data_IF_597340368693
#
_entry.id   IF_597340368693
#
_cell.length_a   1.000
_cell.length_b   1.000
_cell.length_c   1.000
_cell.angle_alpha   90.00
_cell.angle_beta   90.00
_cell.angle_gamma   90.00
#
_symmetry.space_group_name_H-M   'P 1'
#
loop_
_entity.id
_entity.type
_entity.pdbx_description
1 polymer ?
#
# COMPACT_ATOMS: atom_id res chain seq x y z
N UNK A 1 -10.14 4.89 12.84
CA UNK A 1 -8.89 4.55 13.57
C UNK A 1 -7.91 4.98 12.79
N UNK A 2 -7.61 4.06 12.07
CA UNK A 2 -6.39 4.00 11.33
C UNK A 2 -5.68 5.98 11.11
N UNK A 3 -6.83 6.67 10.87
CA UNK A 3 -6.38 8.23 10.43
C UNK A 3 -5.84 8.64 11.67
N UNK A 4 -6.34 8.55 13.01
CA UNK A 4 -6.42 9.36 13.83
C UNK A 4 -4.52 8.46 14.34
N UNK A 5 -4.63 7.25 14.69
CA UNK A 5 -3.00 6.55 14.43
C UNK A 5 -1.79 7.46 13.69
N UNK A 6 -2.05 7.52 12.51
CA UNK A 6 -1.13 8.45 11.01
C UNK A 6 -0.84 9.54 11.90
N UNK A 7 -1.97 10.29 12.11
CA UNK A 7 -1.63 11.22 13.11
C UNK A 7 -0.99 11.87 14.57
N UNK A 8 -1.13 10.56 14.63
CA UNK A 8 -0.53 10.39 16.41
C UNK A 8 0.84 10.35 15.96
N UNK A 9 1.27 8.94 14.90
CA UNK A 9 2.63 8.53 14.50
C UNK A 9 3.32 10.13 13.90
N UNK A 10 2.87 10.88 13.08
CA UNK A 10 3.16 11.97 12.85
C UNK A 10 3.69 12.93 13.51
N UNK A 11 2.68 13.10 14.83
CA UNK A 11 3.18 14.26 15.83
C UNK A 11 4.13 13.30 16.50
N UNK A 12 4.72 12.12 16.98
CA UNK A 12 5.39 11.51 17.36
C UNK A 12 7.20 11.47 17.32
N UNK A 13 6.99 11.05 15.82
CA UNK A 13 7.84 11.40 14.84
C UNK A 13 8.46 13.28 14.61
N UNK A 14 7.87 13.79 14.81
CA UNK A 14 8.20 15.34 15.28
C UNK A 14 8.89 15.84 16.49
N UNK A 15 8.14 15.24 17.40
CA UNK A 15 8.27 15.23 18.51
C UNK A 15 10.38 14.75 18.96
N UNK A 16 10.03 13.24 18.92
CA UNK A 16 10.98 12.41 19.55
C UNK A 16 12.49 13.17 18.29
N UNK A 17 12.05 13.62 16.61
CA UNK A 17 13.17 14.08 16.11
C UNK A 17 13.54 15.16 16.63
N UNK A 18 12.49 15.97 17.10
CA UNK A 18 13.24 17.86 17.96
C UNK A 18 14.16 17.06 18.83
N UNK A 19 13.27 16.34 20.05
CA UNK A 19 15.11 15.94 20.93
C UNK A 19 15.89 15.27 20.34
N UNK A 20 16.32 14.86 20.19
CA UNK A 20 17.48 14.28 18.97
C UNK A 20 18.16 15.34 18.77
N UNK A 21 17.33 16.14 17.61
CA UNK A 21 18.27 17.30 17.10
C UNK A 21 18.99 18.20 18.11
N UNK A 22 17.65 18.60 19.28
CA UNK A 22 17.99 19.42 21.04
C UNK A 22 19.39 19.04 20.70
N UNK A 23 19.21 17.86 21.29
CA UNK A 23 20.16 17.06 22.37
C UNK A 23 21.37 17.09 21.38
N UNK A 24 21.72 16.38 20.35
CA UNK A 24 22.74 17.14 19.44
C UNK A 24 23.54 18.25 19.38
N UNK A 25 22.46 19.13 19.52
CA UNK A 25 23.37 20.43 19.25
C UNK A 25 24.07 20.79 20.93
N UNK A 26 22.77 20.87 22.26
CA UNK A 26 23.50 21.08 23.40
C UNK A 26 24.22 20.17 23.91
N UNK A 27 24.24 19.19 23.69
CA UNK A 27 24.94 17.83 24.57
C UNK A 27 26.48 18.51 25.11
N UNK A 28 27.35 18.92 24.71
CA UNK A 28 28.40 19.43 25.26
C UNK A 28 28.41 20.60 25.96
N UNK A 29 27.52 21.28 26.46
CA UNK A 29 27.11 22.21 27.06
C UNK A 29 26.41 21.75 28.41
N UNK A 30 25.59 21.08 27.83
CA UNK A 30 24.55 20.42 29.85
C UNK A 30 26.08 19.11 30.39
N UNK A 31 26.87 18.49 29.60
CA UNK A 31 27.51 17.90 30.42
C UNK A 31 28.47 19.00 31.24
N UNK A 32 28.81 19.80 30.61
CA UNK A 32 29.50 21.18 31.78
C UNK A 32 28.55 22.24 32.88
N UNK A 33 27.05 21.93 32.34
CA UNK A 33 26.52 22.54 33.19
C UNK A 33 26.02 21.63 34.40
N UNK A 34 25.93 20.54 33.86
CA UNK A 34 25.13 19.08 34.95
C UNK A 34 26.48 19.35 36.17
N UNK A 35 27.44 19.27 35.72
CA UNK A 35 29.02 18.91 36.29
C UNK A 35 29.13 19.86 37.87
N UNK A 36 28.90 21.31 36.39
CA UNK A 36 28.90 22.60 37.62
C UNK A 36 26.95 22.48 38.50
N UNK A 37 26.48 22.71 38.13
CA UNK A 37 25.15 22.41 38.78
C UNK A 37 25.42 21.63 40.02
N UNK A 38 25.58 20.24 39.63
CA UNK A 38 25.60 19.23 41.14
C UNK A 38 26.64 19.08 42.02
N UNK A 39 27.87 20.04 41.64
CA UNK A 39 29.01 20.53 42.01
C UNK A 39 28.43 21.63 43.23
N UNK A 40 27.32 22.73 42.96
CA UNK A 40 26.58 24.13 43.54
C UNK A 40 25.88 23.05 44.27
N UNK A 41 25.23 22.40 43.65
CA UNK A 41 23.68 21.66 44.82
C UNK A 41 24.35 21.12 46.00
N UNK A 42 25.40 20.18 45.78
CA UNK A 42 26.15 19.38 46.82
C UNK A 42 26.89 20.34 47.69
N UNK A 43 27.48 21.33 47.60
CA UNK A 43 28.36 22.26 48.36
C UNK A 43 26.94 23.49 49.30
N UNK A 44 25.69 23.46 48.68
CA UNK A 44 24.81 24.15 49.68
C UNK A 44 23.87 22.89 50.51
N UNK A 45 24.39 22.10 50.67
CA UNK A 45 23.19 21.30 51.09
C UNK A 45 22.19 20.76 50.83
N UNK A 46 21.98 20.65 49.35
CA UNK A 46 21.19 20.73 48.53
C UNK A 46 20.95 19.17 47.89
N UNK A 47 21.64 18.30 48.53
CA UNK A 47 21.39 16.56 48.81
C UNK A 47 20.09 16.41 48.21
N UNK A 48 18.76 16.52 49.21
CA UNK A 48 18.08 16.69 49.09
C UNK A 48 17.06 16.94 47.77
N UNK A 49 17.71 18.06 47.07
CA UNK A 49 16.94 18.23 46.18
C UNK A 49 17.47 17.68 44.68
N UNK A 50 18.28 17.47 44.22
CA UNK A 50 19.58 16.12 43.80
C UNK A 50 18.51 14.65 43.63
N UNK A 51 18.14 14.46 45.40
CA UNK A 51 17.23 13.25 44.99
C UNK A 51 16.26 13.14 45.21
N UNK A 52 15.69 14.41 45.20
CA UNK A 52 13.86 14.19 44.66
C UNK A 52 13.75 14.79 43.56
N UNK A 53 15.16 15.75 42.92
CA UNK A 53 14.78 15.48 41.34
C UNK A 53 15.34 14.17 40.58
N UNK A 54 16.01 13.25 41.01
CA UNK A 54 16.13 11.96 40.59
C UNK A 54 14.92 10.73 40.40
N UNK A 55 14.72 11.23 41.76
CA UNK A 55 13.15 10.63 42.30
C UNK A 55 12.24 10.96 41.25
N UNK A 56 12.16 12.04 41.16
CA UNK A 56 10.64 12.20 40.20
C UNK A 56 11.43 11.85 38.71
N UNK A 57 12.18 12.06 38.29
CA UNK A 57 13.02 11.97 37.00
C UNK A 57 12.60 10.14 36.54
N UNK A 58 13.07 9.59 37.47
CA UNK A 58 12.71 8.24 37.79
C UNK A 58 10.99 7.55 38.19
N UNK A 59 10.25 8.49 38.58
CA UNK A 59 8.91 8.27 39.15
C UNK A 59 8.13 8.51 37.46
N UNK A 60 8.18 9.75 36.83
CA UNK A 60 8.24 9.66 35.62
C UNK A 60 8.00 8.79 34.21
N UNK A 61 9.73 8.39 34.03
CA UNK A 61 9.37 7.36 33.01
C UNK A 61 9.30 5.72 33.55
N UNK A 62 9.50 5.57 34.86
CA UNK A 62 8.36 4.80 35.21
C UNK A 62 6.85 4.25 35.43
N UNK A 63 6.44 5.32 35.47
CA UNK A 63 4.78 6.22 35.57
C UNK A 63 4.56 5.45 33.87
N UNK A 64 5.54 6.42 32.77
CA UNK A 64 5.23 6.05 31.43
C UNK A 64 5.25 4.43 31.01
N UNK A 65 6.64 3.68 31.25
CA UNK A 65 6.71 2.71 31.30
C UNK A 65 5.43 1.71 31.83
N UNK A 66 4.96 1.63 32.67
CA UNK A 66 3.61 1.09 33.31
C UNK A 66 2.66 1.05 32.29
N UNK A 67 2.06 2.32 32.30
CA UNK A 67 1.09 2.54 31.28
C UNK A 67 1.23 1.44 29.73
N UNK A 68 2.53 1.98 29.42
CA UNK A 68 2.70 1.38 28.09
C UNK A 68 2.97 -0.38 28.02
N UNK A 69 3.04 -0.67 29.03
CA UNK A 69 3.49 -2.44 29.50
C UNK A 69 1.59 -2.99 29.94
N UNK A 70 1.49 -1.73 30.53
CA UNK A 70 -0.99 -2.20 30.26
C UNK A 70 -0.91 -2.32 29.35
N UNK A 71 -0.74 -1.04 28.48
CA UNK A 71 -1.50 -1.38 26.56
C UNK A 71 -1.31 -2.29 26.08
N UNK A 72 0.22 -2.46 25.98
CA UNK A 72 0.52 -3.87 25.80
C UNK A 72 0.19 -5.04 26.13
N UNK A 73 -0.26 -4.57 27.20
CA UNK A 73 -0.77 -6.24 27.93
C UNK A 73 -2.47 -6.15 27.59
N UNK A 74 -2.43 -5.59 27.39
CA UNK A 74 -4.39 -4.85 26.45
C UNK A 74 -4.77 -5.50 25.43
N UNK A 75 -3.81 -4.80 24.34
CA UNK A 75 -3.55 -5.27 22.92
C UNK A 75 -3.32 -6.83 22.43
N UNK A 76 -2.90 -7.24 23.71
CA UNK A 76 -2.43 -9.03 23.38
C UNK A 76 -3.68 -9.91 23.57
N UNK A 77 -4.11 -9.60 22.05
CA UNK A 77 -5.09 -11.02 22.04
C UNK A 77 -5.37 -12.80 22.05
N UNK A 78 -3.85 -12.78 22.77
CA UNK A 78 -3.57 -14.54 23.26
C UNK A 78 -3.62 -14.34 24.58
N UNK A 79 -2.95 -15.54 25.56
CA UNK A 79 -2.81 -15.75 26.85
C UNK A 79 -2.05 -13.95 27.04
N UNK A 80 -3.06 -13.83 28.26
CA UNK A 80 -2.21 -12.49 29.09
C UNK A 80 -0.81 -12.92 30.01
N UNK A 81 -1.01 -14.16 30.07
CA UNK A 81 0.41 -14.64 30.90
C UNK A 81 1.28 -14.11 29.83
N UNK A 82 1.55 -14.26 28.67
CA UNK A 82 3.03 -13.98 27.97
C UNK A 82 3.33 -13.16 28.12
N UNK A 83 2.36 -11.81 27.80
CA UNK A 83 2.67 -10.71 27.86
C UNK A 83 3.26 -9.94 29.35
N UNK A 84 2.80 -10.30 30.56
CA UNK A 84 3.23 -10.54 31.38
C UNK A 84 4.47 -10.46 31.96
N UNK A 85 4.76 -12.30 31.58
CA UNK A 85 6.30 -12.46 31.63
C UNK A 85 6.66 -11.73 30.26
N UNK A 86 6.80 -11.53 29.65
CA UNK A 86 7.81 -11.23 28.59
C UNK A 86 7.89 -9.49 29.00
N UNK A 87 7.05 -8.74 29.75
CA UNK A 87 7.08 -7.28 30.57
C UNK A 87 8.29 -7.71 31.59
N UNK A 88 8.01 -8.82 32.37
CA UNK A 88 8.74 -9.25 33.25
C UNK A 88 10.28 -9.70 32.98
N UNK A 89 10.50 -10.52 32.02
CA UNK A 89 12.04 -10.74 31.47
C UNK A 89 12.57 -9.76 30.68
N UNK A 90 11.60 -8.74 29.99
CA UNK A 90 12.20 -6.66 30.29
C UNK A 90 12.64 -6.43 30.68
N UNK A 91 11.89 -6.45 32.08
CA UNK A 91 12.44 -5.45 33.16
C UNK A 91 13.86 -6.01 33.79
N UNK A 92 13.77 -7.30 34.04
CA UNK A 92 14.96 -8.31 34.97
C UNK A 92 16.10 -7.49 33.65
N UNK A 93 16.15 -7.65 31.99
CA UNK A 93 17.15 -7.30 31.45
C UNK A 93 17.51 -6.33 31.27
N UNK A 94 16.61 -4.56 31.54
CA UNK A 94 16.53 -3.66 31.87
C UNK A 94 17.10 -2.97 33.37
N UNK A 95 17.05 -4.06 34.20
CA UNK A 95 17.77 -4.44 35.86
C UNK A 95 19.66 -4.21 34.94
N UNK A 96 19.74 -5.92 34.33
CA UNK A 96 21.18 -6.07 34.16
C UNK A 96 21.90 -4.88 33.14
N UNK A 97 21.17 -4.15 32.34
CA UNK A 97 21.84 -3.32 32.01
C UNK A 97 22.17 -2.35 32.58
N UNK A 98 21.05 -1.68 33.27
CA UNK A 98 21.05 -0.40 34.30
C UNK A 98 22.18 -0.74 35.11
N UNK A 99 22.37 -2.01 35.87
CA UNK A 99 23.31 -2.80 36.48
C UNK A 99 25.00 -2.42 35.51
N UNK A 100 24.78 -3.19 34.37
CA UNK A 100 26.11 -2.74 33.65
C UNK A 100 26.40 -1.55 33.41
N UNK A 101 25.52 -0.79 33.18
CA UNK A 101 25.94 0.87 32.99
C UNK A 101 26.28 1.54 34.35
N UNK A 102 25.34 1.12 35.95
CA UNK A 102 26.17 2.17 37.04
C UNK A 102 27.83 1.20 37.10
N UNK A 103 28.05 -0.01 36.70
CA UNK A 103 29.65 -0.34 36.80
C UNK A 103 30.29 0.27 36.11
N UNK A 104 29.82 0.12 34.56
CA UNK A 104 30.39 0.66 33.52
C UNK A 104 31.09 2.30 33.32
N UNK A 105 29.70 2.99 33.82
CA UNK A 105 29.50 4.25 33.63
C UNK A 105 31.08 5.32 34.25
N UNK A 106 31.95 4.85 34.68
CA UNK A 106 32.94 5.53 35.58
C UNK A 106 33.72 5.38 34.17
N UNK A 107 33.90 4.73 33.49
CA UNK A 107 35.14 4.17 32.38
C UNK A 107 34.58 4.79 30.69
N UNK A 108 32.96 4.84 30.51
CA UNK A 108 32.71 5.42 29.47
C UNK A 108 32.70 6.32 29.31
N UNK A 109 33.15 6.52 27.78
CA UNK A 109 33.19 7.92 27.32
C UNK A 109 31.67 8.64 27.10
N UNK A 110 31.17 9.13 27.73
CA UNK A 110 30.00 9.58 27.19
C UNK A 110 29.60 10.20 26.06
N UNK A 111 30.33 11.13 25.66
CA UNK A 111 30.54 11.30 24.10
C UNK A 111 30.05 10.55 22.83
N UNK A 112 30.96 9.08 23.10
CA UNK A 112 30.49 7.70 22.50
C UNK A 112 29.05 7.55 22.83
N UNK A 113 28.96 7.47 24.43
CA UNK A 113 27.75 6.77 24.89
C UNK A 113 26.50 7.50 23.81
N UNK A 114 26.42 8.88 23.88
CA UNK A 114 25.30 9.84 23.97
C UNK A 114 25.70 9.60 22.17
N UNK A 115 26.27 9.42 21.64
CA UNK A 115 26.53 8.75 19.60
C UNK A 115 25.83 7.82 19.39
N UNK A 116 25.89 6.35 20.26
CA UNK A 116 25.54 5.27 20.12
C UNK A 116 23.57 5.31 20.39
N UNK A 117 23.65 6.23 21.16
CA UNK A 117 22.32 5.87 21.73
C UNK A 117 21.54 6.88 21.07
N UNK A 118 22.29 8.22 20.18
CA UNK A 118 21.37 8.83 19.38
C UNK A 118 21.02 8.34 18.05
N UNK A 119 22.07 7.50 17.37
CA UNK A 119 21.70 6.99 16.63
C UNK A 119 20.79 5.94 16.12
N UNK A 120 20.39 4.68 17.29
CA UNK A 120 19.78 3.99 18.02
C UNK A 120 18.02 4.52 17.80
N UNK A 121 18.13 6.11 18.71
CA UNK A 121 16.61 6.77 18.78
C UNK A 121 16.59 7.11 16.91
N UNK A 122 17.60 7.57 16.17
CA UNK A 122 17.22 7.91 15.08
C UNK A 122 16.68 6.79 14.40
N UNK A 123 17.01 5.61 14.72
CA UNK A 123 16.45 4.91 13.98
C UNK A 123 14.98 3.79 14.47
N UNK A 124 15.00 4.26 15.54
CA UNK A 124 13.77 4.27 16.14
C UNK A 124 12.78 4.98 15.73
N UNK A 125 12.94 6.42 15.61
CA UNK A 125 12.31 7.27 14.84
C UNK A 125 11.77 7.14 13.39
N UNK A 126 12.84 6.47 13.15
CA UNK A 126 12.73 6.37 11.78
C UNK A 126 11.55 4.84 11.33
N UNK A 127 11.33 3.94 12.58
CA UNK A 127 10.33 3.22 12.41
C UNK A 127 9.18 3.53 12.70
N UNK A 128 9.20 4.79 13.40
CA UNK A 128 7.24 5.83 13.48
C UNK A 128 7.23 5.92 11.92
N UNK A 129 8.30 6.08 11.24
CA UNK A 129 7.81 7.24 9.80
C UNK A 129 6.92 5.84 9.32
N UNK A 130 7.85 4.55 9.32
CA UNK A 130 6.81 2.95 8.75
C UNK A 130 5.95 3.41 9.18
N UNK A 131 5.52 3.09 10.61
CA UNK A 131 4.52 2.76 10.85
C UNK A 131 2.85 4.37 10.89
N UNK A 132 3.47 5.37 10.22
CA UNK A 132 2.56 6.38 9.96
C UNK A 132 2.11 6.04 8.24
N UNK A 133 3.16 6.14 7.75
CA UNK A 133 2.66 5.60 6.06
C UNK A 133 2.41 4.32 5.94
N UNK A 134 2.20 3.43 6.84
CA UNK A 134 1.15 2.37 6.96
C UNK A 134 0.25 1.98 7.24
N UNK A 135 -0.26 3.11 8.44
CA UNK A 135 -1.81 3.11 9.04
C UNK A 135 -2.37 4.60 7.84
N UNK A 136 -1.17 5.62 7.25
CA UNK A 136 -1.62 6.47 6.28
C UNK A 136 -2.72 5.75 5.01
N UNK A 137 -1.81 4.46 4.81
CA UNK A 137 -2.00 3.77 3.61
C UNK A 137 -3.70 3.30 4.01
N UNK A 138 -3.47 2.40 5.54
CA UNK A 138 -5.03 2.09 5.75
C UNK A 138 -5.86 3.08 6.00
N UNK A 139 -6.12 4.21 5.96
CA UNK A 139 -6.50 5.38 6.09
C UNK A 139 -6.96 5.47 4.45
N UNK A 140 -6.33 5.50 3.56
CA UNK A 140 -6.65 5.78 2.42
C UNK A 140 -6.16 6.99 1.80
N UNK A 141 -5.06 7.39 2.50
CA UNK A 141 -4.54 8.81 2.19
C UNK A 141 -2.83 8.42 1.45
N UNK A 142 -2.39 7.55 1.40
CA UNK A 142 -1.35 7.22 0.62
C UNK A 142 -1.66 5.26 -0.03
N UNK A 143 -1.94 5.69 -1.30
CA UNK A 143 -2.53 4.64 -1.75
C UNK A 143 -0.98 3.78 -2.89
N UNK A 144 -0.22 4.74 -2.92
CA UNK A 144 1.16 4.57 -3.75
C UNK A 144 2.38 3.74 -3.32
N UNK A 145 2.80 2.75 -4.09
CA UNK A 145 4.36 2.54 -3.74
C UNK A 145 3.94 0.98 -2.62
N UNK A 146 2.42 0.23 -2.63
CA UNK A 146 2.31 -0.52 -1.28
C UNK A 146 2.70 -1.79 -1.97
N UNK A 147 3.90 -2.44 -2.81
CA UNK A 147 4.21 -3.59 -3.29
C UNK A 147 5.28 -3.52 -2.02
N UNK A 148 5.63 -4.86 -1.32
CA UNK A 148 6.33 -5.71 -0.69
C UNK A 148 7.89 -5.96 -1.88
N UNK A 149 8.70 -5.26 -0.94
CA UNK A 149 10.06 -4.89 -1.62
C UNK A 149 10.96 -5.90 -1.05
N UNK A 150 10.87 -6.40 0.50
CA UNK A 150 11.45 -7.20 0.93
C UNK A 150 10.61 -8.36 1.70
N UNK A 151 10.61 -9.79 1.47
CA UNK A 151 10.10 -11.04 2.04
C UNK A 151 11.08 -11.04 3.47
N UNK A 152 10.91 -10.34 4.33
CA UNK A 152 11.91 -10.41 5.71
C UNK A 152 11.32 -11.46 6.67
N UNK A 153 10.03 -12.58 6.31
CA UNK A 153 9.50 -13.35 6.96
C UNK A 153 10.55 -14.58 7.51
N UNK A 154 11.41 -14.52 6.50
CA UNK A 154 12.42 -15.53 6.82
C UNK A 154 13.47 -15.12 8.44
N UNK A 155 13.17 -13.91 8.06
CA UNK A 155 14.52 -13.43 9.24
C UNK A 155 14.19 -12.58 10.61
N UNK A 156 12.65 -12.30 10.17
CA UNK A 156 11.53 -11.85 10.89
C UNK A 156 10.81 -12.52 11.46
N UNK A 157 10.19 -13.95 11.76
CA UNK A 157 8.72 -14.65 11.35
C UNK A 157 8.41 -13.67 12.71
N UNK A 158 6.63 -13.87 12.05
CA UNK A 158 5.88 -13.28 12.69
C UNK A 158 5.78 -13.88 14.19
N UNK A 159 6.13 -15.51 14.94
CA UNK A 159 6.04 -16.38 15.43
C UNK A 159 6.38 -16.17 16.45
N UNK A 160 8.23 -15.58 15.84
CA UNK A 160 9.39 -15.27 16.90
C UNK A 160 9.55 -14.31 17.67
N UNK A 161 10.08 -14.51 18.83
CA UNK A 161 10.28 -13.49 19.52
C UNK A 161 11.58 -12.40 19.10
N UNK A 162 12.23 -12.85 18.46
CA UNK A 162 13.05 -11.98 17.91
C UNK A 162 12.36 -11.05 16.90
N UNK A 163 11.56 -11.68 15.89
CA UNK A 163 10.66 -10.96 15.23
C UNK A 163 10.22 -9.54 15.86
N UNK A 164 9.17 -10.52 16.87
CA UNK A 164 8.26 -9.45 17.64
C UNK A 164 9.18 -8.02 18.61
N UNK A 165 10.15 -8.25 19.02
CA UNK A 165 11.99 -7.72 19.20
C UNK A 165 12.01 -6.58 18.14
N UNK A 166 12.17 -7.13 17.39
CA UNK A 166 12.71 -6.35 16.18
C UNK A 166 11.63 -5.13 15.73
N UNK A 167 10.47 -5.41 15.13
CA UNK A 167 9.27 -5.05 15.12
C UNK A 167 8.85 -4.37 15.87
N UNK A 168 8.61 -4.96 17.30
CA UNK A 168 8.24 -3.64 18.85
C UNK A 168 10.27 -2.24 18.42
N UNK A 169 10.73 -2.81 18.48
CA UNK A 169 12.19 -1.83 19.34
C UNK A 169 11.83 -1.16 18.05
N UNK A 170 12.33 -1.57 16.74
CA UNK A 170 12.63 -0.34 15.43
C UNK A 170 11.39 -0.20 14.66
N UNK A 171 10.05 -0.74 14.61
CA UNK A 171 9.13 -0.81 13.84
C UNK A 171 9.30 -1.05 12.72
N UNK A 172 9.95 -2.00 12.24
CA UNK A 172 10.25 -2.32 10.59
C UNK A 172 9.29 -3.52 11.25
N UNK A 173 8.26 -3.69 9.89
CA UNK A 173 7.67 -5.07 9.18
C UNK A 173 8.02 -5.79 8.93
N UNK A 174 7.37 -7.15 8.93
CA UNK A 174 8.09 -8.30 8.01
C UNK A 174 8.03 -8.62 7.09
N UNK A 175 6.99 -7.52 6.26
CA UNK A 175 6.51 -7.30 4.75
C UNK A 175 6.81 -5.44 4.32
N UNK A 176 8.18 -5.10 4.48
CA UNK A 176 8.12 -3.78 4.05
C UNK A 176 7.55 -3.34 2.91
N UNK A 177 6.61 -2.40 2.62
CA UNK A 177 6.11 -2.16 1.63
C UNK A 177 7.48 -0.80 1.08
N UNK A 178 7.55 -0.62 -0.46
CA UNK A 178 8.34 0.32 -1.06
C UNK A 178 7.72 1.53 -0.85
N UNK A 179 6.81 1.81 -0.48
CA UNK A 179 6.34 3.59 0.57
C UNK A 179 7.10 3.71 1.73
N UNK A 180 7.35 2.46 2.83
CA UNK A 180 7.70 2.85 3.70
C UNK A 180 9.29 2.69 3.86
N UNK A 181 9.48 1.90 2.99
CA UNK A 181 11.67 1.41 2.52
C UNK A 181 11.87 3.36 2.51
N UNK A 182 11.25 3.96 1.47
CA UNK A 182 11.67 4.80 0.83
C UNK A 182 11.12 5.97 1.78
N UNK A 183 10.46 6.05 2.59
CA UNK A 183 10.22 7.03 4.01
C UNK A 183 10.98 6.90 4.69
N UNK A 184 11.29 5.73 5.30
CA UNK A 184 12.45 4.99 6.44
C UNK A 184 13.59 6.15 5.70
N UNK A 185 14.61 5.95 4.92
CA UNK A 185 15.51 5.93 3.77
C UNK A 185 15.75 7.68 4.19
N UNK A 186 14.12 8.45 3.22
CA UNK A 186 14.50 9.50 3.60
C UNK A 186 14.08 10.47 4.51
N UNK A 187 13.87 9.79 5.72
CA UNK A 187 13.86 9.81 7.42
C UNK A 187 15.08 10.05 7.78
N UNK A 188 15.67 8.95 7.76
CA UNK A 188 16.49 8.56 8.77
C UNK A 188 18.29 9.12 8.02
N UNK A 189 18.35 8.86 6.65
CA UNK A 189 19.76 9.26 6.24
C UNK A 189 19.75 10.63 6.14
N UNK A 190 18.81 11.78 6.00
CA UNK A 190 19.67 13.06 6.32
C UNK A 190 19.47 13.69 7.88
N UNK A 191 18.75 12.81 8.80
CA UNK A 191 18.36 13.14 10.53
C UNK A 191 20.13 12.27 10.92
N UNK A 192 20.39 10.93 10.55
CA UNK A 192 21.34 10.22 10.96
C UNK A 192 22.79 11.62 9.76
N UNK A 193 22.64 11.95 8.98
CA UNK A 193 24.10 12.45 8.32
C UNK A 193 24.09 14.20 9.46
N UNK A 194 23.16 14.97 9.12
CA UNK A 194 22.80 15.58 10.42
C UNK A 194 23.42 15.25 11.61
N UNK A 195 23.25 14.45 12.16
CA UNK A 195 23.16 13.66 13.72
C UNK A 195 24.84 13.37 14.18
N UNK A 196 25.36 12.94 13.16
CA UNK A 196 26.81 12.38 12.85
C UNK A 196 27.95 13.41 12.28
N UNK A 197 27.83 14.34 11.82
CA UNK A 197 28.01 15.08 11.23
C UNK A 197 29.31 16.06 12.05
N UNK A 198 30.72 15.23 12.45
CA UNK A 198 31.54 15.66 13.34
C UNK A 198 31.94 17.45 12.76
N UNK A 199 31.80 18.11 14.29
CA UNK A 199 31.58 19.39 14.77
C UNK A 199 33.23 19.88 13.71
N UNK A 200 34.17 19.30 14.06
CA UNK A 200 35.36 19.29 13.58
C UNK A 200 35.58 18.98 11.92
N UNK A 201 34.79 18.22 11.20
CA UNK A 201 34.79 17.76 10.25
C UNK A 201 33.79 18.65 9.66
N UNK A 202 33.15 19.77 9.95
CA UNK A 202 32.77 21.18 9.66
C UNK A 202 33.75 21.43 8.67
N UNK A 203 33.59 20.96 7.29
CA UNK A 203 34.66 21.66 6.53
C UNK A 203 34.78 23.08 6.46
N UNK A 204 35.74 23.81 5.55
CA UNK A 204 35.20 25.07 5.83
C UNK A 204 34.15 25.54 5.01
N UNK A 205 33.05 26.37 5.49
CA UNK A 205 31.98 26.37 4.43
C UNK A 205 31.65 26.41 3.49
N UNK A 206 32.80 26.78 2.69
CA UNK A 206 32.88 26.32 1.08
C UNK A 206 33.08 24.64 0.74
N UNK A 207 33.74 24.27 1.00
CA UNK A 207 34.20 22.44 1.36
C UNK A 207 32.67 22.14 1.71
N UNK A 208 32.15 22.15 2.63
CA UNK A 208 30.72 21.71 3.09
C UNK A 208 29.93 22.34 1.76
N UNK A 209 29.66 23.05 1.19
CA UNK A 209 28.69 23.76 0.25
C UNK A 209 28.60 23.17 -1.10
N UNK A 210 30.23 22.70 -1.23
CA UNK A 210 30.57 22.00 -2.55
C UNK A 210 30.10 20.87 -2.85
N UNK A 211 30.10 19.78 -1.29
CA UNK A 211 30.41 18.02 -1.25
C UNK A 211 28.56 17.92 -1.55
N UNK A 212 27.94 19.05 -0.59
CA UNK A 212 26.44 19.09 -1.08
C UNK A 212 25.92 19.43 -2.24
N UNK A 213 26.72 19.81 -3.02
CA UNK A 213 26.18 20.23 -4.75
C UNK A 213 26.50 19.23 -4.99
N UNK A 214 27.45 18.38 -5.11
CA UNK A 214 28.08 17.53 -5.44
C UNK A 214 27.02 16.22 -5.50
N UNK A 215 26.29 16.09 -4.35
CA UNK A 215 25.70 15.04 -3.79
C UNK A 215 24.42 15.40 -4.51
N UNK A 216 23.98 16.78 -4.20
CA UNK A 216 22.68 17.01 -4.97
C UNK A 216 22.87 16.51 -6.93
N UNK A 217 23.79 17.02 -7.07
CA UNK A 217 23.96 16.83 -8.56
C UNK A 217 23.83 15.20 -8.94
N UNK A 218 24.84 14.18 -8.79
CA UNK A 218 24.62 12.67 -8.50
C UNK A 218 23.29 12.82 -8.26
N UNK A 219 22.28 12.72 -7.15
CA UNK A 219 21.24 12.48 -7.17
C UNK A 219 20.35 13.25 -8.06
N UNK A 220 20.57 14.28 -8.68
CA UNK A 220 20.06 14.42 -10.05
C UNK A 220 19.95 13.81 -10.66
N UNK A 221 20.94 13.50 -11.23
CA UNK A 221 21.64 12.74 -12.31
C UNK A 221 20.89 11.22 -12.54
N UNK A 222 21.40 10.52 -11.27
CA UNK A 222 21.01 8.95 -10.84
C UNK A 222 19.75 9.30 -10.97
N UNK A 223 18.48 10.48 -10.67
CA UNK A 223 17.28 10.27 -10.55
C UNK A 223 16.63 10.47 -11.96
N UNK A 224 17.49 11.37 -12.76
CA UNK A 224 17.01 11.62 -14.20
C UNK A 224 17.50 10.05 -14.95
N UNK A 225 18.29 9.58 -14.83
CA UNK A 225 18.66 8.26 -15.99
C UNK A 225 18.40 7.08 -14.96
N UNK A 226 17.55 6.81 -13.84
CA UNK A 226 16.46 5.89 -13.53
C UNK A 226 14.94 6.32 -14.42
N UNK A 227 14.81 7.72 -14.71
CA UNK A 227 13.40 8.29 -15.30
C UNK A 227 13.46 7.24 -16.61
N UNK A 228 14.70 7.76 -17.60
CA UNK A 228 15.02 7.15 -18.87
C UNK A 228 15.30 6.35 -19.50
N UNK A 229 15.99 5.54 -18.22
CA UNK A 229 16.20 4.14 -18.48
C UNK A 229 15.06 2.91 -18.29
N UNK A 230 14.26 3.13 -17.17
CA UNK A 230 13.07 2.32 -17.30
C UNK A 230 12.54 2.33 -18.59
N UNK A 231 12.18 0.99 -19.05
CA UNK A 231 11.54 0.71 -20.02
C UNK A 231 10.20 0.77 -20.44
N UNK A 232 9.71 2.03 -21.32
CA UNK A 232 8.59 1.91 -21.08
C UNK A 232 7.95 0.56 -21.74
N UNK A 233 7.33 -0.44 -21.16
CA UNK A 233 6.73 -2.23 -21.23
C UNK A 233 5.89 -1.61 -21.88
N UNK A 234 5.21 -2.28 -23.04
CA UNK A 234 4.31 -1.87 -23.58
C UNK A 234 3.35 -2.08 -23.12
N UNK A 235 2.23 -1.34 -23.30
CA UNK A 235 1.10 -1.19 -22.15
C UNK A 235 -0.09 -2.55 -22.84
N UNK A 236 -0.62 -3.47 -22.05
CA UNK A 236 -0.62 -4.49 -22.61
C UNK A 236 -2.01 -4.73 -23.20
N UNK A 237 -2.31 -4.83 -24.69
CA UNK A 237 -3.83 -4.32 -25.36
C UNK A 237 -4.95 -4.07 -24.31
N UNK A 238 -5.82 -3.83 -24.13
CA UNK A 238 -7.00 -3.54 -23.19
C UNK A 238 -8.17 -4.95 -23.39
N UNK A 239 -7.58 -6.16 -22.69
CA UNK A 239 -8.40 -7.09 -21.95
C UNK A 239 -10.20 -6.73 -22.26
N UNK A 240 -10.85 -5.99 -23.72
CA UNK A 240 -11.83 -5.51 -23.65
C UNK A 240 -12.77 -6.70 -24.10
N UNK A 241 -11.89 -7.30 -25.13
CA UNK A 241 -12.57 -8.32 -26.21
C UNK A 241 -11.97 -9.89 -25.35
N UNK A 242 -13.22 -10.75 -25.26
CA UNK A 242 -13.17 -11.80 -24.62
C UNK A 242 -14.02 -12.81 -25.81
N UNK A 243 -13.06 -14.01 -26.46
CA UNK A 243 -13.77 -14.61 -27.34
C UNK A 243 -14.85 -15.73 -26.80
N UNK A 244 -16.11 -15.86 -27.69
CA UNK A 244 -17.12 -17.11 -26.64
C UNK A 244 -17.35 -17.90 -27.79
N UNK A 245 -17.94 -19.41 -27.73
CA UNK A 245 -18.36 -20.21 -28.88
C UNK A 245 -19.58 -20.55 -28.63
N UNK A 246 -20.29 -20.64 -29.28
CA UNK A 246 -21.90 -21.27 -29.43
C UNK A 246 -21.61 -22.50 -29.29
N UNK A 247 -22.87 -23.58 -28.95
CA UNK A 247 -22.68 -25.16 -29.14
C UNK A 247 -22.53 -25.66 -29.96
N UNK A 248 -22.95 -24.80 -31.39
CA UNK A 248 -22.52 -25.02 -32.79
C UNK A 248 -21.27 -24.76 -33.38
N UNK A 249 -20.35 -24.44 -32.66
CA UNK A 249 -19.39 -23.81 -32.71
C UNK A 249 -18.75 -22.41 -33.47
N UNK A 250 -19.80 -21.59 -33.47
CA UNK A 250 -19.52 -20.22 -33.84
C UNK A 250 -19.36 -19.43 -33.34
N UNK A 251 -18.21 -18.66 -33.58
CA UNK A 251 -17.81 -17.61 -32.29
C UNK A 251 -18.14 -16.18 -32.38
N UNK A 252 -17.82 -15.63 -31.31
CA UNK A 252 -18.56 -13.87 -31.12
C UNK A 252 -17.10 -13.52 -30.36
N UNK A 253 -17.06 -12.07 -31.19
CA UNK A 253 -16.48 -11.59 -29.84
C UNK A 253 -17.21 -10.25 -28.54
N UNK A 254 -16.78 -10.77 -27.39
CA UNK A 254 -17.51 -10.25 -26.53
C UNK A 254 -16.98 -9.29 -25.96
N UNK A 255 -17.73 -7.89 -25.62
CA UNK A 255 -16.97 -6.71 -24.62
C UNK A 255 -17.86 -6.01 -24.16
N UNK A 256 -17.35 -5.43 -23.17
CA UNK A 256 -18.42 -4.26 -21.96
C UNK A 256 -18.04 -2.74 -23.07
N UNK A 257 -19.12 -2.20 -22.90
CA UNK A 257 -19.35 -0.81 -23.73
C UNK A 257 -20.23 0.26 -22.84
N UNK A 258 -20.06 1.18 -22.96
CA UNK A 258 -20.72 2.21 -22.23
C UNK A 258 -21.99 3.34 -23.43
N UNK A 259 -23.04 2.59 -23.47
CA UNK A 259 -23.38 3.20 -24.00
C UNK A 259 -24.78 3.76 -23.78
N UNK A 260 -25.87 4.84 -24.32
CA UNK A 260 -27.04 5.80 -23.96
C UNK A 260 -27.38 5.58 -22.66
N UNK A 261 -28.06 3.74 -22.06
CA UNK A 261 -28.84 3.44 -21.20
C UNK A 261 -27.84 3.09 -20.58
N UNK A 262 -26.60 2.96 -20.23
CA UNK A 262 -25.82 2.48 -19.07
C UNK A 262 -24.73 1.27 -19.90
N UNK A 263 -24.01 0.69 -18.76
CA UNK A 263 -23.62 -0.96 -19.59
C UNK A 263 -23.69 -1.32 -20.55
N UNK A 264 -23.36 -1.95 -21.63
CA UNK A 264 -23.89 -3.09 -22.64
C UNK A 264 -23.20 -3.73 -22.34
N UNK A 265 -23.54 -4.94 -23.05
CA UNK A 265 -22.66 -6.06 -22.98
C UNK A 265 -22.37 -6.31 -25.24
N UNK A 266 -21.65 -5.71 -26.11
CA UNK A 266 -21.52 -5.95 -27.28
C UNK A 266 -21.15 -7.29 -27.40
N UNK A 267 -21.76 -7.76 -28.64
CA UNK A 267 -21.87 -9.07 -28.79
C UNK A 267 -21.28 -8.87 -30.58
N UNK A 268 -20.52 -9.37 -30.80
CA UNK A 268 -20.05 -9.32 -32.49
C UNK A 268 -19.51 -10.80 -32.92
N UNK A 269 -20.41 -10.86 -33.78
CA UNK A 269 -20.55 -12.13 -34.31
C UNK A 269 -19.32 -12.26 -35.35
N UNK A 270 -18.21 -13.46 -35.44
CA UNK A 270 -17.29 -13.47 -36.29
C UNK A 270 -17.15 -13.03 -37.84
N UNK A 271 -16.83 -12.54 -38.48
CA UNK A 271 -17.07 -12.40 -39.95
C UNK A 271 -18.44 -11.36 -40.42
N UNK A 272 -18.32 -10.48 -39.06
CA UNK A 272 -19.39 -9.69 -39.33
C UNK A 272 -19.03 -8.20 -38.76
N UNK A 273 -19.88 -6.73 -39.23
CA UNK A 273 -19.53 -5.76 -38.14
C UNK A 273 -20.16 -4.66 -37.57
N UNK A 274 -21.27 -6.00 -37.44
CA UNK A 274 -22.57 -5.29 -37.05
C UNK A 274 -22.13 -5.79 -35.51
N UNK A 275 -22.57 -4.97 -34.10
CA UNK A 275 -22.60 -4.92 -33.40
C UNK A 275 -23.90 -5.61 -32.54
N UNK A 276 -24.46 -6.50 -31.96
CA UNK A 276 -25.97 -6.49 -30.86
C UNK A 276 -25.31 -6.30 -29.70
N UNK A 277 -25.80 -4.96 -29.15
CA UNK A 277 -26.00 -4.55 -27.90
C UNK A 277 -26.64 -4.31 -27.04
N UNK A 278 -26.22 -5.21 -25.70
CA UNK A 278 -27.27 -5.56 -24.97
C UNK A 278 -27.14 -4.57 -23.50
N UNK A 279 -28.26 -4.19 -23.16
CA UNK A 279 -28.38 -3.30 -21.69
C UNK A 279 -27.96 -4.17 -20.37
N UNK A 280 -27.45 -3.61 -19.93
CA UNK A 280 -26.89 -4.77 -18.29
C UNK A 280 -27.86 -4.43 -17.52
N UNK A 281 -27.97 -4.31 -16.40
CA UNK A 281 -28.58 -4.24 -15.12
C UNK A 281 -27.53 -5.08 -13.83
N UNK A 282 -27.11 -4.31 -13.17
CA UNK A 282 -26.75 -4.92 -11.77
C UNK A 282 -27.00 -5.93 -10.93
N UNK A 283 -26.64 -7.29 -10.69
CA UNK A 283 -26.83 -7.75 -10.31
C UNK A 283 -26.67 -7.72 -8.76
N UNK A 284 -25.28 -8.39 -8.33
CA UNK A 284 -24.94 -8.69 -7.33
C UNK A 284 -23.01 -8.15 -7.32
N UNK A 285 -22.24 -8.66 -6.16
CA UNK A 285 -20.86 -8.38 -6.12
C UNK A 285 -20.25 -9.86 -5.86
N UNK A 286 -19.44 -10.55 -6.12
CA UNK A 286 -18.52 -11.47 -5.92
C UNK A 286 -17.45 -11.32 -5.89
N UNK A 287 -16.67 -12.73 -5.51
CA UNK A 287 -15.35 -13.17 -5.27
C UNK A 287 -15.12 -14.30 -6.21
N UNK A 288 -14.44 -14.08 -6.97
CA UNK A 288 -13.52 -15.31 -7.77
C UNK A 288 -12.39 -14.96 -7.96
N UNK A 289 -12.14 -16.35 -7.40
CA UNK A 289 -10.74 -16.59 -7.37
C UNK A 289 -9.55 -15.59 -6.08
N UNK A 290 -10.64 -14.77 -5.40
CA UNK A 290 -10.28 -14.06 -4.54
C UNK A 290 -10.29 -12.45 -4.91
N UNK A 291 -10.67 -12.26 -6.62
CA UNK A 291 -10.68 -10.97 -6.14
C UNK A 291 -12.28 -10.65 -6.57
N UNK A 292 -12.21 -9.76 -6.18
CA UNK A 292 -14.02 -8.77 -6.16
C UNK A 292 -14.20 -8.69 -7.94
N UNK A 293 -15.33 -8.79 -8.15
CA UNK A 293 -15.87 -9.11 -9.80
C UNK A 293 -17.38 -8.34 -9.73
N UNK A 294 -18.30 -7.49 -10.52
CA UNK A 294 -19.09 -6.95 -10.24
C UNK A 294 -20.27 -7.81 -11.57
N UNK A 295 -21.41 -8.06 -11.04
CA UNK A 295 -22.13 -9.27 -12.07
C UNK A 295 -23.10 -8.39 -12.16
N UNK A 296 -23.08 -8.31 -13.75
CA UNK A 296 -24.43 -7.90 -14.11
C UNK A 296 -25.03 -8.91 -14.87
N UNK A 297 -26.73 -8.53 -15.29
CA UNK A 297 -27.72 -9.84 -15.88
C UNK A 297 -28.91 -8.87 -16.52
N UNK A 298 -29.44 -9.48 -17.17
CA UNK A 298 -30.57 -9.12 -18.26
C UNK A 298 -31.30 -10.30 -18.56
N UNK A 299 -32.43 -10.26 -18.55
CA UNK A 299 -33.18 -11.60 -19.27
C UNK A 299 -33.84 -10.84 -20.40
N UNK A 300 -33.38 -11.27 -21.73
CA UNK A 300 -34.54 -10.63 -23.03
C UNK A 300 -35.60 -12.07 -23.90
N UNK A 301 -36.63 -11.53 -23.81
CA UNK A 301 -37.32 -12.46 -24.11
C UNK A 301 -37.60 -11.62 -25.80
N UNK A 302 -37.37 -13.45 -26.54
CA UNK A 302 -37.81 -13.30 -27.99
C UNK A 302 -39.26 -13.13 -28.23
N UNK A 303 -39.48 -12.84 -28.92
CA UNK A 303 -41.17 -12.74 -29.30
C UNK A 303 -41.74 -13.84 -29.24
N UNK A 304 -42.68 -14.20 -29.96
CA UNK A 304 -43.21 -15.57 -30.18
C UNK A 304 -43.73 -16.22 -31.44
N UNK A 305 -42.35 -16.77 -31.91
CA UNK A 305 -42.25 -17.14 -33.24
C UNK A 305 -43.33 -18.17 -33.47
N UNK A 306 -43.99 -17.98 -34.86
CA UNK A 306 -45.20 -18.45 -35.50
C UNK A 306 -46.02 -19.48 -34.56
N UNK A 307 -46.74 -20.84 -35.64
CA UNK A 307 -47.70 -21.36 -35.33
C UNK A 307 -47.29 -22.74 -35.76
N UNK A 308 -46.25 -22.93 -36.11
CA UNK A 308 -45.72 -24.03 -36.94
C UNK A 308 -46.48 -25.83 -36.86
N UNK A 309 -46.83 -26.62 -37.51
CA UNK A 309 -47.24 -28.10 -37.23
C UNK A 309 -46.08 -28.46 -36.49
N UNK A 310 -46.11 -29.49 -35.29
CA UNK A 310 -44.88 -29.98 -35.26
C UNK A 310 -45.08 -31.82 -34.23
N UNK A 311 -45.02 -32.41 -35.22
CA UNK A 311 -44.98 -33.91 -34.69
C UNK A 311 -44.30 -33.95 -33.34
N UNK A 312 -44.97 -35.46 -32.87
CA UNK A 312 -44.80 -36.03 -31.46
C UNK A 312 -42.98 -36.22 -31.63
N UNK A 313 -42.72 -36.39 -32.62
CA UNK A 313 -41.06 -37.38 -32.96
C UNK A 313 -40.26 -36.06 -33.22
N UNK A 314 -41.08 -34.94 -33.83
CA UNK A 314 -39.83 -33.87 -33.88
C UNK A 314 -39.65 -32.80 -32.69
N UNK A 315 -40.75 -32.63 -31.76
CA UNK A 315 -40.90 -32.36 -30.27
C UNK A 315 -40.03 -33.52 -29.82
N UNK A 316 -39.58 -34.21 -29.91
CA UNK A 316 -38.97 -35.72 -29.10
C UNK A 316 -37.85 -35.47 -30.12
N UNK A 317 -37.20 -35.17 -30.65
CA UNK A 317 -35.86 -34.89 -30.92
C UNK A 317 -35.47 -32.99 -30.28
N UNK A 318 -36.20 -32.09 -30.32
CA UNK A 318 -35.82 -30.85 -29.84
C UNK A 318 -35.70 -30.93 -28.01
N UNK A 319 -36.12 -32.13 -27.52
CA UNK A 319 -36.24 -32.27 -26.33
C UNK A 319 -34.93 -33.44 -25.71
N UNK A 320 -34.34 -33.58 -26.88
CA UNK A 320 -32.73 -34.84 -26.80
C UNK A 320 -33.59 -35.93 -26.31
N UNK A 321 -34.87 -36.27 -27.07
CA UNK A 321 -35.18 -38.03 -26.62
C UNK A 321 -36.36 -38.09 -25.48
N UNK A 322 -36.53 -36.78 -24.61
CA UNK A 322 -37.12 -37.60 -23.38
C UNK A 322 -38.67 -36.81 -23.88
N UNK A 323 -39.62 -37.28 -23.53
CA UNK A 323 -40.73 -36.90 -23.82
C UNK A 323 -41.43 -35.74 -22.65
N UNK A 324 -41.86 -34.74 -22.83
CA UNK A 324 -41.78 -33.41 -21.71
C UNK A 324 -43.37 -34.55 -21.53
N UNK A 325 -43.04 -33.59 -19.96
CA UNK A 325 -44.30 -33.98 -18.70
C UNK A 325 -45.97 -34.33 -19.39
N UNK A 326 -46.87 -35.38 -19.14
CA UNK A 326 -47.99 -35.17 -19.96
C UNK A 326 -48.40 -35.40 -21.44
N UNK A 327 -46.93 -35.43 -22.29
CA UNK A 327 -47.09 -36.07 -23.77
C UNK A 327 -47.26 -37.67 -23.93
N UNK A 328 -47.77 -38.26 -24.42
CA UNK A 328 -47.78 -39.90 -24.59
C UNK A 328 -48.25 -40.39 -26.20
N UNK A 329 -46.99 -41.21 -26.69
CA UNK A 329 -47.36 -41.82 -28.31
C UNK A 329 -48.85 -42.14 -28.47
N UNK A 330 -49.32 -42.94 -27.45
CA UNK A 330 -50.67 -43.39 -27.22
C UNK A 330 -52.34 -42.41 -27.13
N UNK A 331 -51.58 -41.65 -26.56
CA UNK A 331 -52.80 -40.54 -26.04
C UNK A 331 -52.84 -38.74 -26.78
N UNK A 332 -52.04 -38.46 -27.23
CA UNK A 332 -51.57 -37.08 -27.61
C UNK A 332 -50.53 -37.37 -29.34
N UNK A 333 -50.93 -38.22 -29.98
CA UNK A 333 -50.15 -38.79 -31.11
C UNK A 333 -49.85 -37.58 -31.98
N UNK A 334 -50.43 -36.35 -31.50
CA UNK A 334 -49.64 -35.18 -32.59
C UNK A 334 -50.58 -35.41 -34.16
N UNK A 335 -50.25 -34.31 -34.55
CA UNK A 335 -49.28 -32.99 -34.73
C UNK A 335 -49.82 -32.27 -34.19
N UNK A 336 -49.06 -31.26 -33.39
CA UNK A 336 -49.31 -30.40 -32.51
C UNK A 336 -49.23 -28.79 -32.99
N UNK A 337 -50.17 -28.00 -32.47
CA UNK A 337 -50.11 -26.39 -33.25
C UNK A 337 -48.79 -25.31 -32.13
N UNK A 338 -47.78 -25.08 -32.10
CA UNK A 338 -47.19 -25.07 -31.41
C UNK A 338 -46.65 -23.22 -31.37
N UNK A 339 -46.64 -22.60 -30.30
CA UNK A 339 -46.61 -21.09 -30.15
C UNK A 339 -45.28 -21.27 -29.22
N UNK A 340 -44.20 -20.53 -29.98
CA UNK A 340 -42.80 -20.72 -29.28
C UNK A 340 -42.52 -19.81 -28.52
N UNK A 341 -42.00 -19.78 -27.18
CA UNK A 341 -41.37 -18.42 -26.52
C UNK A 341 -39.66 -19.35 -25.82
N UNK A 342 -39.12 -18.07 -26.09
CA UNK A 342 -37.23 -18.34 -25.97
C UNK A 342 -37.10 -16.80 -25.06
N UNK A 343 -37.11 -17.03 -23.81
CA UNK A 343 -36.01 -16.25 -23.15
C UNK A 343 -34.51 -16.74 -22.69
N UNK A 344 -33.58 -15.39 -22.99
CA UNK A 344 -32.26 -15.73 -22.65
C UNK A 344 -31.91 -14.63 -21.72
N UNK A 345 -31.25 -15.46 -20.89
CA UNK A 345 -30.52 -14.72 -19.88
C UNK A 345 -29.17 -14.61 -20.18
N UNK A 346 -28.50 -13.14 -19.96
CA UNK A 346 -27.28 -12.55 -20.02
C UNK A 346 -26.92 -12.56 -18.92
N UNK A 347 -25.70 -13.22 -18.39
CA UNK A 347 -24.56 -12.89 -16.97
C UNK A 347 -23.20 -12.73 -17.20
N UNK A 348 -22.70 -11.26 -17.05
CA UNK A 348 -21.42 -10.86 -17.13
C UNK A 348 -20.75 -10.84 -16.24
N UNK A 349 -19.51 -11.39 -15.66
CA UNK A 349 -18.61 -11.03 -14.52
C UNK A 349 -17.85 -9.78 -14.89
N UNK A 350 -17.48 -8.55 -14.15
CA UNK A 350 -16.42 -7.64 -14.49
C UNK A 350 -15.69 -7.12 -13.32
N UNK A 351 -14.87 -6.56 -13.56
CA UNK A 351 -13.49 -5.69 -12.63
C UNK A 351 -13.72 -4.88 -13.96
N UNK A 352 -13.72 -3.49 -13.45
CA UNK A 352 -13.82 -2.13 -14.44
C UNK A 352 -14.91 -2.40 -15.42
N UNK A 353 -13.47 -2.02 -16.71
CA UNK A 353 -13.82 -2.55 -17.71
C UNK A 353 -13.97 -3.72 -18.55
N UNK A 354 -13.19 -4.54 -17.94
CA UNK A 354 -12.97 -5.75 -18.10
C UNK A 354 -13.57 -6.86 -18.10
N UNK A 355 -14.22 -7.81 -18.71
CA UNK A 355 -14.74 -8.68 -19.11
C UNK A 355 -14.10 -9.90 -18.36
N UNK A 356 -14.26 -10.55 -17.28
CA UNK A 356 -14.21 -11.46 -16.42
C UNK A 356 -14.14 -12.76 -17.09
N UNK A 357 -15.94 -13.28 -17.15
CA UNK A 357 -16.38 -14.32 -18.03
C UNK A 357 -17.81 -13.86 -18.29
N UNK A 358 -18.22 -14.28 -19.32
CA UNK A 358 -19.71 -13.86 -19.85
C UNK A 358 -20.24 -15.34 -20.31
N UNK A 359 -22.00 -15.34 -19.80
CA UNK A 359 -22.44 -16.40 -20.89
C UNK A 359 -24.08 -16.18 -20.78
N UNK A 360 -24.52 -16.66 -22.16
CA UNK A 360 -25.60 -16.54 -22.01
C UNK A 360 -26.45 -17.73 -22.53
N UNK A 361 -27.43 -18.23 -21.32
CA UNK A 361 -28.62 -18.94 -21.20
C UNK A 361 -29.53 -19.18 -21.63
N UNK A 362 -30.01 -19.85 -22.85
CA UNK A 362 -31.45 -19.49 -22.96
C UNK A 362 -32.28 -20.66 -22.48
N UNK A 363 -33.83 -20.52 -21.93
CA UNK A 363 -34.66 -21.59 -22.12
C UNK A 363 -36.08 -21.31 -23.12
N UNK A 364 -35.90 -22.63 -24.04
CA UNK A 364 -37.09 -22.15 -24.95
C UNK A 364 -38.53 -23.02 -24.81
N UNK A 365 -39.71 -22.22 -24.77
CA UNK A 365 -41.07 -22.76 -24.21
C UNK A 365 -41.77 -23.01 -25.03
N UNK A 366 -42.59 -24.10 -25.16
CA UNK A 366 -43.67 -24.14 -26.48
C UNK A 366 -45.05 -24.19 -25.82
N UNK A 367 -45.84 -23.13 -26.52
CA UNK A 367 -47.27 -23.67 -25.78
C UNK A 367 -48.52 -24.72 -27.29
N UNK A 368 -48.66 -25.52 -26.82
CA UNK A 368 -48.60 -27.03 -27.80
C UNK A 368 -50.32 -26.83 -27.85
N UNK A 369 -51.02 -26.58 -28.44
CA UNK A 369 -52.56 -26.97 -28.93
C UNK A 369 -52.77 -28.43 -30.02
N UNK A 370 -54.27 -28.91 -29.98
CA UNK A 370 -54.27 -29.75 -30.97
C UNK A 370 -53.61 -31.30 -30.58
N UNK A 371 -53.19 -31.91 -31.42
CA UNK A 371 -52.67 -33.65 -31.38
C UNK A 371 -53.26 -34.41 -30.29
N UNK A 372 -54.41 -34.19 -29.83
CA UNK A 372 -55.01 -34.92 -28.38
C UNK A 372 -54.78 -34.66 -27.42
N UNK A 373 -54.74 -33.43 -27.27
CA UNK A 373 -54.28 -32.54 -26.14
C UNK A 373 -55.95 -31.41 -25.86
N UNK A 374 -56.48 -32.27 -24.44
CA UNK A 374 -57.58 -31.38 -24.07
C UNK A 374 -57.61 -30.05 -23.62
N UNK A 375 -56.34 -29.19 -24.22
CA UNK A 375 -56.37 -27.85 -23.58
C UNK A 375 -55.00 -27.70 -24.20
N UNK A 376 -54.75 -26.55 -23.82
CA UNK A 376 -53.36 -25.75 -24.45
C UNK A 376 -51.93 -26.52 -23.42
N UNK A 377 -51.02 -26.71 -23.53
CA UNK A 377 -50.33 -27.42 -22.57
C UNK A 377 -48.79 -26.67 -22.79
N UNK A 378 -48.17 -25.70 -21.97
CA UNK A 378 -46.49 -25.02 -22.02
C UNK A 378 -45.34 -26.67 -21.97
N UNK A 379 -44.53 -26.67 -22.71
CA UNK A 379 -43.49 -27.44 -22.70
C UNK A 379 -42.39 -27.19 -22.67
N UNK A 380 -41.27 -27.08 -22.02
CA UNK A 380 -39.59 -26.15 -21.83
C UNK A 380 -38.94 -27.33 -22.84
N UNK A 381 -38.27 -26.85 -24.00
CA UNK A 381 -37.38 -27.56 -24.87
C UNK A 381 -35.77 -27.57 -24.27
N UNK A 382 -35.89 -26.34 -23.33
CA UNK A 382 -34.26 -26.46 -22.65
C UNK A 382 -33.53 -25.39 -23.87
N UNK A 383 -32.14 -25.36 -22.97
CA UNK A 383 -31.59 -24.17 -23.97
C UNK A 383 -31.17 -24.30 -25.32
N UNK A 384 -30.95 -23.17 -26.01
CA UNK A 384 -30.51 -23.26 -27.21
C UNK A 384 -29.22 -23.35 -28.00
N UNK A 385 -28.91 -23.70 -29.13
CA UNK A 385 -27.50 -24.15 -29.78
C UNK A 385 -26.77 -22.79 -29.81
N UNK A 386 -27.70 -21.78 -30.00
CA UNK A 386 -26.84 -20.30 -29.46
C UNK A 386 -26.53 -20.22 -28.10
N UNK A 387 -26.76 -20.83 -27.14
CA UNK A 387 -25.87 -20.66 -25.98
C UNK A 387 -24.67 -20.72 -26.12
N UNK A 388 -24.28 -19.71 -25.59
CA UNK A 388 -22.52 -19.80 -25.26
C UNK A 388 -21.83 -19.28 -24.14
N UNK A 389 -20.80 -19.67 -24.04
CA UNK A 389 -20.01 -19.02 -22.57
C UNK A 389 -18.84 -19.36 -23.15
N UNK A 390 -18.30 -17.87 -22.28
CA UNK A 390 -16.40 -18.41 -22.31
C UNK A 390 -15.96 -19.55 -21.48
N UNK A 391 -14.51 -19.30 -22.28
CA UNK A 391 -14.04 -20.45 -21.81
C UNK A 391 -13.54 -20.77 -19.78
N UNK A 392 -13.81 -21.34 -19.51
CA UNK A 392 -13.15 -21.41 -17.87
C UNK A 392 -11.32 -21.14 -17.80
N UNK A 393 -10.68 -21.57 -18.60
CA UNK A 393 -9.32 -21.89 -18.39
C UNK A 393 -9.12 -20.53 -19.09
N UNK A 394 -9.19 -19.86 -20.19
CA UNK A 394 -9.25 -18.48 -20.47
C UNK A 394 -9.84 -17.66 -19.48
N UNK A 395 -10.71 -18.16 -18.69
CA UNK A 395 -11.17 -17.07 -17.31
C UNK A 395 -10.39 -16.62 -16.46
N UNK A 396 -9.85 -17.81 -15.68
CA UNK A 396 -8.71 -17.75 -14.93
C UNK A 396 -7.48 -16.87 -15.54
N UNK A 397 -7.18 -17.33 -16.46
CA UNK A 397 -5.81 -16.41 -17.13
C UNK A 397 -5.76 -15.47 -17.63
N UNK A 398 -7.39 -14.51 -17.80
CA UNK A 398 -7.76 -12.75 -17.81
C UNK A 398 -7.98 -12.47 -16.61
N UNK A 399 -8.10 -13.33 -15.53
CA UNK A 399 -8.43 -12.92 -14.05
C UNK A 399 -6.79 -12.75 -13.91
N UNK A 400 -5.99 -13.40 -14.04
CA UNK A 400 -4.29 -13.29 -13.80
C UNK A 400 -4.59 -12.16 -14.31
N UNK A 401 -4.49 -11.88 -15.62
CA UNK A 401 -3.63 -10.98 -16.18
C UNK A 401 -4.04 -10.13 -15.80
N UNK A 402 -6.12 -9.35 -15.75
CA UNK A 402 -5.86 -8.23 -14.95
C UNK A 402 -5.29 -7.74 -13.61
N UNK A 403 -5.40 -8.56 -12.71
CA UNK A 403 -4.45 -8.36 -11.50
C UNK A 403 -3.15 -8.16 -11.77
N UNK A 404 -2.32 -8.66 -12.68
CA UNK A 404 -0.79 -8.28 -13.10
C UNK A 404 -0.93 -6.83 -13.86
N UNK A 405 -1.80 -6.87 -14.51
CA UNK A 405 -1.76 -5.28 -14.98
C UNK A 405 -1.75 -4.26 -14.50
N UNK A 406 -2.91 -4.33 -13.21
CA UNK A 406 -2.88 -3.50 -12.01
C UNK A 406 -1.77 -2.96 -11.66
N UNK A 407 -0.99 -4.59 -10.95
CA UNK A 407 0.30 -4.10 -10.11
C UNK A 407 1.28 -3.91 -11.29
N UNK A 408 1.51 -3.63 -12.52
CA UNK A 408 2.50 -3.22 -13.01
C UNK A 408 2.13 -1.63 -13.54
N UNK A 409 0.99 -1.25 -13.54
CA UNK A 409 0.65 0.39 -13.65
C UNK A 409 0.97 0.74 -12.13
N UNK A 410 1.36 0.30 -11.29
CA UNK A 410 1.47 1.02 -9.92
C UNK A 410 3.47 1.02 -9.79
N UNK A 411 3.90 0.20 -10.33
CA UNK A 411 5.44 -0.18 -10.24
C UNK A 411 5.90 0.54 -11.56
N UNK A 412 5.05 1.15 -12.59
CA UNK A 412 5.23 2.27 -13.18
C UNK A 412 5.55 3.43 -13.12
N UNK A 413 4.96 3.80 -11.95
CA UNK A 413 4.52 4.76 -11.31
C UNK A 413 5.51 5.31 -10.33
N UNK A 414 5.53 4.29 -9.63
CA UNK A 414 6.93 4.30 -8.75
C UNK A 414 8.50 4.67 -9.56
N UNK A 415 8.49 3.58 -10.35
CA UNK A 415 9.77 3.80 -10.66
C UNK A 415 9.74 5.35 -11.57
N UNK A 416 9.16 5.61 -12.56
CA UNK A 416 9.08 6.83 -13.18
C UNK A 416 8.80 8.37 -12.81
N UNK A 417 8.32 8.13 -11.52
CA UNK A 417 7.55 9.42 -11.30
C UNK A 417 7.81 9.58 -9.36
N UNK A 418 7.95 8.98 -8.50
CA UNK A 418 8.22 8.85 -7.57
C UNK A 418 9.21 8.55 -6.97
N UNK A 419 10.26 7.58 -7.65
CA UNK A 419 11.74 7.54 -7.21
C UNK A 419 12.29 8.73 -7.69
N UNK A 420 12.60 9.30 -9.10
CA UNK A 420 12.90 10.81 -9.30
C UNK A 420 12.25 11.70 -8.17
N UNK A 421 11.30 11.69 -7.69
CA UNK A 421 10.88 12.89 -7.17
C UNK A 421 11.51 12.75 -5.78
N UNK A 422 11.70 11.51 -5.29
CA UNK A 422 12.38 11.31 -3.94
C UNK A 422 13.77 12.13 -3.82
N UNK A 423 14.77 11.78 -5.05
CA UNK A 423 15.56 11.84 -5.31
C UNK A 423 16.06 13.31 -5.30
N UNK A 424 15.12 13.56 -6.50
CA UNK A 424 14.69 15.37 -6.88
C UNK A 424 14.81 15.67 -5.07
N UNK A 425 13.79 15.26 -4.17
CA UNK A 425 13.18 16.37 -3.16
C UNK A 425 14.45 16.42 -2.01
N UNK A 426 15.46 15.10 -1.85
CA UNK A 426 16.17 15.08 -1.27
C UNK A 426 17.51 15.60 -2.07
N UNK A 427 17.75 15.57 -3.62
CA UNK A 427 18.77 16.97 -3.90
C UNK A 427 18.50 18.24 -3.98
N UNK A 428 17.13 18.42 -3.48
CA UNK A 428 16.87 19.98 -2.99
C UNK A 428 16.97 20.36 -1.88
N UNK A 429 16.81 19.52 -0.71
CA UNK A 429 17.37 19.74 0.54
C UNK A 429 18.57 19.97 0.47
N UNK A 430 19.29 19.01 -0.45
CA UNK A 430 21.16 19.19 0.01
C UNK A 430 21.60 20.41 -0.90
N UNK A 431 20.88 20.61 -2.08
CA UNK A 431 21.19 22.29 -2.60
C UNK A 431 20.99 23.21 -1.75
N UNK A 432 19.45 23.47 -0.51
CA UNK A 432 19.21 24.18 0.43
C UNK A 432 20.33 24.43 1.59
N UNK A 433 20.97 23.44 1.88
CA UNK A 433 21.89 23.30 2.74
C UNK A 433 23.26 23.76 2.17
N UNK A 434 23.36 23.52 0.73
CA UNK A 434 24.16 24.17 0.06
C UNK A 434 23.72 25.75 0.72
N UNK A 435 23.08 26.24 0.06
CA UNK A 435 22.80 27.75 -0.13
C UNK A 435 23.61 28.27 1.34
N UNK A 436 22.29 27.53 2.10
CA UNK A 436 23.13 28.49 3.35
C UNK A 436 24.68 28.32 4.03
N UNK A 437 24.63 27.10 3.76
CA UNK A 437 26.22 27.04 4.48
C UNK A 437 27.64 27.92 3.38
N UNK A 438 27.09 28.53 2.03
CA UNK A 438 27.20 29.84 1.52
C UNK A 438 27.26 30.93 1.99
N UNK A 439 26.35 31.21 2.32
CA UNK A 439 25.49 32.45 2.81
C UNK A 439 26.38 32.65 4.15
N UNK A 440 26.40 31.77 5.28
CA UNK A 440 27.16 31.96 6.47
C UNK A 440 29.10 32.12 6.31
N UNK A 441 29.26 31.71 5.15
CA UNK A 441 30.89 31.53 4.72
C UNK A 441 31.04 33.00 4.10
N UNK A 442 30.26 33.49 3.29
CA UNK A 442 30.25 34.87 2.75
C UNK A 442 30.00 36.03 3.77
N UNK A 443 29.31 36.03 5.28
CA UNK A 443 29.11 36.36 6.06
C UNK A 443 30.01 36.81 7.07
N UNK A 444 30.80 35.78 7.05
CA UNK A 444 32.27 35.43 8.10
C UNK A 444 33.27 35.95 7.59
N UNK A 445 33.35 35.88 5.85
CA UNK A 445 34.55 36.65 5.26
C UNK A 445 34.55 37.93 5.17
N UNK A 446 33.53 38.77 5.01
CA UNK A 446 33.41 40.13 5.45
C UNK A 446 32.95 40.87 6.65
N UNK A 447 32.97 39.73 8.00
CA UNK A 447 33.31 40.44 9.27
C UNK A 447 34.90 40.57 8.97
N UNK A 448 35.37 38.94 9.02
CA UNK A 448 36.91 39.39 8.62
C UNK A 448 37.21 40.26 8.53
N UNK A 449 37.11 41.10 6.74
CA UNK A 449 37.25 42.13 6.46
C UNK A 449 37.11 43.59 6.91
N UNK A 450 36.21 43.55 8.11
CA UNK A 450 35.82 44.55 8.80
C UNK A 450 36.72 44.62 9.76
N UNK A 451 36.91 43.53 10.43
CA UNK A 451 37.67 43.63 11.43
C UNK A 451 39.37 43.98 10.93
N UNK A 452 39.84 43.11 9.93
CA UNK A 452 41.14 43.88 9.00
C UNK A 452 41.15 45.43 8.74
N UNK A 453 40.07 45.71 8.41
CA UNK A 453 40.27 47.41 8.11
C UNK A 453 40.04 47.93 9.23
N UNK A 454 39.77 47.63 10.50
CA UNK A 454 39.31 48.47 11.40
C UNK A 454 40.70 48.56 12.57
N UNK A 455 41.51 47.10 12.06
CA UNK A 455 42.49 47.08 12.85
C UNK A 455 43.48 48.07 12.35
N UNK A 456 43.53 47.86 11.14
CA UNK A 456 44.39 49.04 10.57
C UNK A 456 44.55 50.55 10.25
N UNK A 457 43.31 51.10 11.09
CA UNK A 457 43.19 52.35 10.79
C UNK A 457 43.44 52.41 12.49
N UNK A 458 43.56 51.63 13.36
CA UNK A 458 43.80 52.21 15.09
C UNK A 458 45.39 51.83 15.15
N UNK A 459 46.13 51.00 14.11
CA UNK A 459 47.51 51.39 14.00
C UNK A 459 47.98 52.71 13.54
N UNK A 460 47.49 53.62 13.01
CA UNK A 460 47.60 55.06 13.08
C UNK A 460 47.25 55.98 13.56
N UNK A 461 47.44 56.11 14.97
CA UNK A 461 47.43 57.37 15.91
C UNK A 461 48.59 57.43 16.39
N UNK A 462 49.32 59.01 15.51
CA UNK A 462 50.79 59.23 16.43
C UNK A 462 50.53 59.45 17.58
N UNK A 463 51.55 59.17 18.17
CA UNK A 463 51.93 59.41 19.70
C UNK A 463 52.39 60.74 19.74
N UNK A 464 51.99 61.19 19.97
CA UNK A 464 52.76 62.84 20.06
C UNK A 464 53.47 62.89 21.40
#
# INVERSE_FOLDING_TARGET
>A
QEMMETVINAIAVVFVTSMILWMNGNAAQLKGELEREARQAVNRGGAFALAAMAFLAVLKEGFETSVFLLAAAETSHGNRWFAVLGGAVGILTSVGLGVGLYYGGLRINLGRFFRVTGVFLVLIAAGLVLGALRTAHEAGWVSIGQQQVLDLSGWIPSNSVLGAATTGVFGIPADPRLIEVLGWLLYAVPVLVVFLLPTRLAAAPRARGRLLAATSAVLLIVGAVLAIMTPAAASPPPLRVRTVTDRSGHTAAVSLVTGPHGRELSVVPQGTSTAHNIVLVPADDQTVDGVPVQVWQVSEAAGADGAPEVTLDQLLGMTGGRLPVGLAVGRTPGPFQGQWSTTTVYTVFTRGDSVVSAHATSNRTALLTGGGLTGAKTVSLGGLATDWSTSAAEDHSTLAEIVASERHRGERQLWNVWLPLVLAGFAFACALSAVASLRVARRQEDERKSIDAQSHRLGNVPVS
#
